data_IF_462338250821
#
_entry.id   IF_462338250821
#
_cell.length_a   1.000
_cell.length_b   1.000
_cell.length_c   1.000
_cell.angle_alpha   90.00
_cell.angle_beta   90.00
_cell.angle_gamma   90.00
#
_symmetry.space_group_name_H-M   'P 1'
#
loop_
_entity.id
_entity.type
_entity.pdbx_description
1 polymer ?
#
# COMPACT_ATOMS: atom_id res chain seq x y z
N UNK A 1 29.16 31.18 -6.91
CA UNK A 1 28.00 30.83 -7.18
C UNK A 1 27.19 29.48 -5.99
N UNK A 2 26.73 29.80 -5.39
CA UNK A 2 26.40 28.72 -4.04
C UNK A 2 25.05 28.55 -5.07
N UNK A 3 25.55 26.89 -4.82
CA UNK A 3 24.80 25.76 -5.79
C UNK A 3 23.81 25.61 -4.31
N UNK A 4 22.70 26.19 -4.82
CA UNK A 4 21.27 25.22 -3.67
C UNK A 4 20.88 24.19 -4.27
N UNK A 5 21.63 23.58 -3.23
CA UNK A 5 21.22 21.52 -3.09
C UNK A 5 19.61 21.82 -2.74
N UNK A 6 18.87 21.65 -3.78
CA UNK A 6 17.34 21.53 -3.55
C UNK A 6 17.27 20.16 -2.75
N UNK A 7 16.78 20.99 -1.47
CA UNK A 7 16.72 19.39 -0.27
C UNK A 7 15.40 18.52 -0.70
N UNK A 8 15.55 17.60 -1.67
CA UNK A 8 14.83 15.91 -2.14
C UNK A 8 14.04 16.11 -0.99
N UNK A 9 12.72 16.30 -0.78
CA UNK A 9 11.13 16.38 0.01
C UNK A 9 11.15 14.71 -0.13
N UNK A 10 12.05 13.86 0.18
CA UNK A 10 11.05 12.29 0.04
C UNK A 10 10.08 12.09 0.83
N UNK A 11 9.09 12.17 0.22
CA UNK A 11 7.96 11.98 0.57
C UNK A 11 7.63 10.62 2.15
N UNK A 12 8.38 10.70 3.07
CA UNK A 12 8.25 9.87 4.09
C UNK A 12 7.23 10.12 5.39
N UNK A 13 6.93 9.16 5.96
CA UNK A 13 6.34 9.43 7.14
C UNK A 13 6.91 9.84 8.29
N UNK A 14 6.34 10.21 9.61
CA UNK A 14 6.81 10.51 10.91
C UNK A 14 8.14 9.32 11.28
N UNK A 15 8.24 8.25 10.41
CA UNK A 15 9.10 7.03 10.88
C UNK A 15 9.87 7.24 10.11
N UNK A 16 10.16 8.28 8.71
CA UNK A 16 11.05 7.66 8.23
C UNK A 16 10.75 6.94 6.79
N UNK A 17 9.61 6.45 6.70
CA UNK A 17 9.31 5.25 5.93
C UNK A 17 8.59 5.46 4.35
N UNK A 18 9.25 5.62 3.74
CA UNK A 18 9.18 6.34 2.09
C UNK A 18 7.97 5.72 1.54
N UNK A 19 7.98 4.00 1.50
CA UNK A 19 6.70 3.51 1.11
C UNK A 19 5.82 2.82 2.21
N UNK A 20 5.43 3.38 3.13
CA UNK A 20 4.48 3.51 4.27
C UNK A 20 2.97 2.83 3.45
N UNK A 21 2.60 1.79 4.26
CA UNK A 21 0.60 0.92 3.69
C UNK A 21 0.01 2.57 3.17
N UNK A 22 -0.12 3.17 3.99
CA UNK A 22 -1.21 4.76 4.25
C UNK A 22 -0.43 5.46 3.04
N UNK A 23 0.48 5.52 3.16
CA UNK A 23 1.33 6.38 1.86
C UNK A 23 1.27 5.63 0.02
N UNK A 24 1.13 4.40 0.23
CA UNK A 24 0.59 3.63 -0.78
C UNK A 24 -0.70 3.43 -1.30
N UNK A 25 -1.79 3.55 -0.05
CA UNK A 25 -3.22 3.16 -0.24
C UNK A 25 -3.45 4.83 -0.93
N UNK A 26 -3.20 5.80 0.05
CA UNK A 26 -3.40 7.11 -0.52
C UNK A 26 -2.82 7.48 -2.04
N UNK A 27 -1.46 7.25 -2.53
CA UNK A 27 -1.25 7.05 -3.78
C UNK A 27 -2.27 6.19 -4.96
N UNK A 28 -2.57 5.16 -4.74
CA UNK A 28 -3.30 4.18 -5.43
C UNK A 28 -5.32 5.10 -5.50
N UNK A 29 -5.81 5.79 -4.50
CA UNK A 29 -6.53 6.51 -4.59
C UNK A 29 -6.31 7.91 -5.11
N UNK A 30 -5.74 8.33 -5.37
CA UNK A 30 -5.36 9.50 -5.84
C UNK A 30 -5.09 9.44 -7.30
N UNK A 31 -4.59 7.98 -7.98
CA UNK A 31 -4.39 7.27 -9.02
C UNK A 31 -5.94 6.80 -9.84
N UNK A 32 -6.59 6.62 -8.76
CA UNK A 32 -8.25 6.05 -9.09
C UNK A 32 -7.60 4.63 -9.83
N UNK A 33 -6.13 4.15 -9.53
CA UNK A 33 -5.75 2.89 -9.96
C UNK A 33 -5.86 1.68 -8.36
N UNK A 34 -7.40 2.08 -7.42
CA UNK A 34 -7.85 1.33 -6.57
C UNK A 34 -8.66 0.29 -7.35
N UNK A 35 -8.51 -0.76 -6.76
CA UNK A 35 -9.40 -2.06 -7.39
C UNK A 35 -10.84 -2.20 -6.25
N UNK A 36 -11.82 -1.55 -7.09
CA UNK A 36 -12.72 -2.00 -6.67
C UNK A 36 -13.12 -3.58 -6.10
N UNK A 37 -13.78 -3.61 -4.94
CA UNK A 37 -14.18 -5.00 -4.22
C UNK A 37 -15.09 -5.50 -4.94
N UNK A 38 -15.95 -4.37 -5.54
CA UNK A 38 -16.68 -5.42 -6.62
C UNK A 38 -16.44 -6.04 -7.82
N UNK A 39 -15.89 -5.68 -8.29
CA UNK A 39 -14.67 -6.23 -9.30
C UNK A 39 -13.67 -7.21 -8.86
N UNK A 40 -13.52 -8.05 -7.58
CA UNK A 40 -12.58 -8.50 -7.07
C UNK A 40 -13.00 -10.14 -6.10
N UNK A 41 -13.25 -11.16 -6.89
CA UNK A 41 -13.67 -12.21 -5.95
C UNK A 41 -12.48 -13.05 -5.42
N UNK A 42 -12.53 -13.86 -4.49
CA UNK A 42 -11.49 -14.47 -3.71
C UNK A 42 -12.08 -16.19 -4.25
N UNK A 43 -10.64 -16.65 -5.14
CA UNK A 43 -10.80 -17.38 -5.56
C UNK A 43 -11.00 -18.99 -4.66
N UNK A 44 -11.37 -19.94 -4.58
CA UNK A 44 -11.79 -21.00 -3.75
C UNK A 44 -10.46 -21.67 -3.14
N UNK A 45 -9.48 -21.83 -3.83
CA UNK A 45 -8.26 -22.11 -3.43
C UNK A 45 -7.79 -20.93 -2.35
N UNK A 46 -7.81 -19.58 -2.37
CA UNK A 46 -7.64 -18.59 -1.86
C UNK A 46 -8.28 -19.00 -0.26
N UNK A 47 -9.42 -19.12 -0.55
CA UNK A 47 -10.42 -19.49 0.61
C UNK A 47 -10.25 -20.31 1.64
N UNK A 48 -9.86 -21.03 1.11
CA UNK A 48 -9.70 -22.32 1.55
C UNK A 48 -8.25 -22.51 1.84
N UNK A 49 -7.08 -21.86 1.74
CA UNK A 49 -5.82 -21.42 2.55
C UNK A 49 -5.73 -20.73 3.60
N UNK A 50 -7.12 -19.52 3.41
CA UNK A 50 -7.57 -18.88 4.17
C UNK A 50 -8.46 -19.12 5.39
N UNK A 51 -9.03 -20.00 5.33
CA UNK A 51 -9.47 -20.88 6.53
C UNK A 51 -8.98 -21.54 7.37
N UNK A 52 -8.04 -22.52 7.04
CA UNK A 52 -6.80 -23.43 7.57
C UNK A 52 -6.24 -22.39 8.33
N UNK A 53 -5.68 -21.56 8.25
CA UNK A 53 -4.43 -20.48 8.87
C UNK A 53 -5.38 -19.86 9.74
N UNK A 54 -6.62 -19.85 9.99
CA UNK A 54 -8.08 -19.37 10.61
C UNK A 54 -8.28 -20.13 11.87
N UNK A 55 -8.02 -21.09 11.89
CA UNK A 55 -7.84 -22.47 13.00
C UNK A 55 -6.51 -22.36 14.47
N UNK A 56 -5.48 -21.50 13.56
CA UNK A 56 -4.35 -21.09 14.53
C UNK A 56 -4.45 -19.97 15.13
N UNK A 57 -5.32 -19.78 15.69
CA UNK A 57 -5.34 -19.34 16.73
C UNK A 57 -4.80 -19.40 17.90
#
# INVERSE_FOLDING_TARGET
>A
MSTTKKKRNTKRNKLGVKNSLVNNINARKKKGTSRSKSKKTVSKKSYSAMKKKWKRS
#
